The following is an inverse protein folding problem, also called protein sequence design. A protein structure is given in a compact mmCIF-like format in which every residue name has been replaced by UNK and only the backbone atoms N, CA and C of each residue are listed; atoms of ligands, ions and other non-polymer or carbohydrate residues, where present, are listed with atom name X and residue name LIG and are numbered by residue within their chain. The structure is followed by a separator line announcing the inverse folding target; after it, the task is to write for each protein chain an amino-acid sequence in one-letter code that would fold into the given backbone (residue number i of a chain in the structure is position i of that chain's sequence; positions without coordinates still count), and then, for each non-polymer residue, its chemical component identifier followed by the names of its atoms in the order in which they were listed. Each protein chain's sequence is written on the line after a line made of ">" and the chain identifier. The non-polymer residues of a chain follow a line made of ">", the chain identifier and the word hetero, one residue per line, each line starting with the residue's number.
data_IF_088362679232
#
_entry.id   IF_088362679232
#
_cell.length_a   1.000
_cell.length_b   1.000
_cell.length_c   1.000
_cell.angle_alpha   90.00
_cell.angle_beta   90.00
_cell.angle_gamma   90.00
#
_symmetry.space_group_name_H-M   'P 1'
#
loop_
_entity.id
_entity.type
_entity.pdbx_description
1 polymer ?
#
# COMPACT_ATOMS: atom_id res chain seq x y z
N UNK A 1 -12.41 -8.85 4.30
CA UNK A 1 -12.96 -8.25 4.42
C UNK A 1 -11.19 -6.66 5.12
N UNK A 2 -10.58 -7.43 4.59
CA UNK A 2 -9.21 -6.24 5.35
C UNK A 2 -8.80 -6.06 6.59
N UNK A 3 -9.97 -7.28 7.62
CA UNK A 3 -9.50 -6.99 9.20
C UNK A 3 -8.39 -7.60 9.44
N UNK A 4 -7.78 -8.92 8.95
CA UNK A 4 -6.99 -9.66 9.51
C UNK A 4 -5.67 -8.99 8.40
N UNK A 5 -5.34 -9.02 7.46
CA UNK A 5 -4.64 -8.44 6.13
C UNK A 5 -4.88 -7.59 5.31
N UNK A 6 -4.45 -6.05 4.57
CA UNK A 6 -4.63 -5.79 3.61
C UNK A 6 -3.26 -5.56 2.86
N UNK A 7 -2.73 -5.97 1.58
CA UNK A 7 -1.80 -5.91 0.62
C UNK A 7 -2.21 -5.38 -0.35
N UNK A 8 -1.33 -4.54 -0.85
CA UNK A 8 -0.92 -3.67 -1.95
C UNK A 8 0.38 -4.03 -3.11
N UNK A 9 0.26 -4.65 -4.23
CA UNK A 9 1.32 -4.51 -5.34
C UNK A 9 1.23 -3.71 -6.34
N UNK A 10 2.47 -3.71 -6.52
CA UNK A 10 2.43 -2.94 -7.95
C UNK A 10 3.81 -3.60 -8.67
N UNK A 11 4.11 -3.08 -10.06
CA UNK A 11 5.32 -3.77 -10.91
C UNK A 11 5.95 -2.34 -11.17
N UNK A 12 5.51 -0.93 -9.85
CA UNK A 12 6.86 0.25 -10.50
C UNK A 12 8.34 -0.08 -10.34
N UNK A 13 8.84 0.87 -10.16
CA UNK A 13 10.44 0.59 -10.35
C UNK A 13 11.07 0.25 -9.07
N UNK A 14 9.88 -0.15 -8.02
CA UNK A 14 10.85 -0.25 -6.58
C UNK A 14 11.46 0.90 -5.64
N UNK A 15 12.01 0.32 -4.56
CA UNK A 15 12.72 1.09 -3.50
C UNK A 15 14.13 0.92 -4.03
N UNK A 16 14.70 2.28 -3.93
CA UNK A 16 16.44 1.65 -3.83
C UNK A 16 16.62 1.66 -1.83
N UNK A 17 17.77 0.97 -2.27
CA UNK A 17 17.99 0.22 -0.83
C UNK A 17 18.37 2.01 0.22
N UNK A 18 19.04 2.64 -0.27
CA UNK A 18 19.10 4.27 0.53
C UNK A 18 17.76 4.19 1.28
N UNK A 19 16.71 4.12 0.43
CA UNK A 19 15.45 4.73 0.76
C UNK A 19 14.91 3.70 2.12
N UNK A 20 15.46 2.69 2.23
CA UNK A 20 15.18 1.29 2.81
C UNK A 20 14.57 2.00 4.73
N UNK A 21 15.93 3.44 5.18
CA UNK A 21 15.79 3.44 6.60
C UNK A 21 14.42 4.86 6.55
N UNK A 22 14.32 5.41 5.47
CA UNK A 22 13.31 6.47 5.42
C UNK A 22 12.40 6.19 5.21
N UNK A 23 11.74 5.72 4.12
CA UNK A 23 11.26 4.59 3.96
C UNK A 23 9.39 5.26 5.06
N UNK A 24 9.42 4.83 5.87
CA UNK A 24 8.49 4.62 7.00
C UNK A 24 8.77 5.51 8.25
N UNK A 25 9.92 7.00 8.00
CA UNK A 25 9.83 7.98 8.78
C UNK A 25 8.63 9.06 8.79
N UNK A 26 8.64 9.74 9.44
CA UNK A 26 7.52 11.20 9.43
C UNK A 26 8.29 11.99 8.05
N UNK A 27 7.35 12.39 7.35
CA UNK A 27 7.75 13.83 6.59
C UNK A 27 8.72 13.31 5.32
N UNK A 28 9.13 11.86 5.29
CA UNK A 28 10.16 11.43 4.12
C UNK A 28 9.47 11.42 2.89
N UNK A 29 9.73 11.81 1.87
CA UNK A 29 8.77 12.04 0.69
C UNK A 29 9.78 11.90 -0.58
N UNK A 30 10.25 11.21 -1.71
CA UNK A 30 10.85 11.66 -2.98
C UNK A 30 10.19 12.24 -3.83
N UNK A 31 9.00 12.86 -3.27
CA UNK A 31 7.98 13.06 -4.51
C UNK A 31 8.20 14.64 -4.67
N UNK A 32 8.33 15.13 -3.64
CA UNK A 32 8.99 17.03 -3.60
C UNK A 32 9.80 17.41 -2.69
N UNK A 33 10.82 18.57 -3.53
CA UNK A 33 12.12 18.81 -3.10
C UNK A 33 12.06 20.21 -2.65
N UNK A 34 11.17 20.95 -3.49
CA UNK A 34 10.81 22.68 -3.32
C UNK A 34 9.88 22.83 -3.18
N UNK A 35 9.38 24.61 -2.79
CA UNK A 35 7.87 24.93 -2.04
C UNK A 35 7.31 24.75 -3.52
N UNK A 36 7.92 24.83 -4.74
CA UNK A 36 7.29 25.22 -5.98
C UNK A 36 6.43 23.92 -6.61
N UNK A 37 7.07 22.83 -6.00
CA UNK A 37 6.16 21.61 -6.34
C UNK A 37 5.32 21.38 -5.63
N UNK A 38 4.73 22.38 -4.68
CA UNK A 38 3.09 22.25 -3.79
C UNK A 38 2.27 23.00 -5.30
N UNK A 39 2.99 23.46 -5.84
CA UNK A 39 1.79 24.38 -6.92
C UNK A 39 1.52 23.62 -7.96
N UNK A 40 2.40 22.81 -8.21
CA UNK A 40 2.03 21.84 -9.32
C UNK A 40 2.12 20.38 -9.47
N UNK A 41 1.26 20.00 -8.23
CA UNK A 41 1.29 18.40 -7.64
C UNK A 41 0.50 17.61 -8.51
N UNK A 42 1.50 16.73 -9.42
CA UNK A 42 1.28 15.89 -9.87
C UNK A 42 1.13 14.26 -9.54
N UNK A 43 1.58 14.17 -8.25
CA UNK A 43 1.40 13.08 -7.58
C UNK A 43 0.36 12.78 -6.72
N UNK A 44 -0.07 11.22 -6.14
CA UNK A 44 -0.54 11.21 -4.88
C UNK A 44 0.27 11.06 -4.02
N UNK A 45 -0.27 12.26 -3.21
CA UNK A 45 0.64 12.11 -1.59
C UNK A 45 1.71 12.69 -1.85
N UNK A 46 1.82 13.54 -0.69
CA UNK A 46 3.46 14.06 -0.95
C UNK A 46 3.90 14.64 0.57
N UNK A 47 3.10 13.67 1.63
CA UNK A 47 3.25 14.74 3.14
C UNK A 47 4.15 13.75 3.74
N UNK A 48 4.93 12.46 3.01
CA UNK A 48 5.65 11.48 3.74
C UNK A 48 5.04 10.83 4.82
N UNK A 49 3.53 10.91 5.32
CA UNK A 49 2.77 10.04 6.24
C UNK A 49 2.58 9.17 6.10
N UNK A 50 2.14 8.55 4.55
CA UNK A 50 1.26 7.03 4.73
C UNK A 50 1.33 5.94 5.64
N UNK A 51 2.94 5.89 5.16
CA UNK A 51 3.40 4.35 5.46
C UNK A 51 4.13 4.46 6.93
N UNK A 52 4.26 5.80 7.72
CA UNK A 52 4.71 6.14 9.08
C UNK A 52 3.33 5.87 9.81
N UNK A 53 2.72 6.47 9.34
CA UNK A 53 1.08 6.34 10.28
C UNK A 53 0.51 4.88 9.81
N UNK A 54 0.64 4.08 9.16
CA UNK A 54 0.96 2.93 9.13
C UNK A 54 1.20 2.19 10.32
N UNK A 55 2.73 2.09 9.98
CA UNK A 55 3.43 1.90 11.09
C UNK A 55 3.15 1.97 12.35
N UNK A 56 2.31 3.05 13.01
CA UNK A 56 1.79 3.67 14.10
C UNK A 56 0.70 2.99 14.65
N UNK A 57 -0.24 2.13 13.24
CA UNK A 57 -1.24 1.82 13.68
C UNK A 57 -1.49 0.42 13.31
N UNK A 58 -0.73 -0.39 12.97
CA UNK A 58 -0.74 -1.78 12.00
C UNK A 58 0.41 -2.48 12.44
N UNK A 59 1.19 -3.53 11.99
CA UNK A 59 2.42 -4.37 11.55
C UNK A 59 2.25 -4.17 10.10
N UNK A 60 3.48 -3.23 9.53
CA UNK A 60 3.90 -3.20 8.57
C UNK A 60 4.81 -4.03 7.97
N UNK A 61 4.85 -4.50 7.05
CA UNK A 61 6.19 -4.69 6.38
C UNK A 61 6.02 -4.60 4.91
N UNK A 62 7.08 -4.17 4.07
CA UNK A 62 7.38 -4.04 2.46
C UNK A 62 8.30 -4.99 1.57
N UNK A 63 7.99 -5.42 0.83
CA UNK A 63 8.90 -6.42 -0.58
C UNK A 63 9.03 -5.74 -1.53
N UNK A 64 10.23 -5.89 -1.89
CA UNK A 64 10.68 -4.79 -2.84
C UNK A 64 11.93 -4.81 -3.65
N UNK A 65 11.84 -4.56 -4.71
CA UNK A 65 12.93 -5.07 -5.79
C UNK A 65 12.83 -3.96 -7.29
N UNK A 66 14.61 -3.26 -7.11
CA UNK A 66 14.90 -2.27 -8.05
C UNK A 66 14.81 -3.34 -9.27
N UNK A 67 15.04 -2.56 -10.56
CA UNK A 67 15.67 -3.02 -11.99
C UNK A 67 17.26 -3.35 -11.39
N UNK A 68 17.91 -2.75 -10.88
CA UNK A 68 18.98 -2.88 -10.79
C UNK A 68 19.59 -3.92 -9.90
N UNK A 69 18.57 -4.40 -8.79
CA UNK A 69 19.05 -5.48 -7.33
C UNK A 69 18.44 -6.63 -8.06
N UNK A 70 19.27 -8.10 -7.83
CA UNK A 70 19.05 -9.33 -8.30
C UNK A 70 18.18 -10.03 -7.15
N UNK A 71 17.97 -9.51 -5.95
CA UNK A 71 17.33 -10.35 -5.18
C UNK A 71 16.21 -9.38 -4.61
N UNK A 72 15.21 -9.46 -4.43
CA UNK A 72 14.60 -8.80 -3.51
C UNK A 72 14.25 -8.88 -2.24
N UNK A 73 13.88 -7.28 -1.43
CA UNK A 73 14.46 -7.16 -0.08
C UNK A 73 12.87 -7.24 0.66
N UNK A 74 12.44 -7.75 1.65
CA UNK A 74 11.69 -7.93 2.59
C UNK A 74 12.06 -6.49 4.28
N UNK A 75 11.08 -5.99 4.31
CA UNK A 75 11.72 -4.76 5.51
C UNK A 75 10.69 -4.84 6.21
N UNK A 76 10.61 -4.80 7.53
CA UNK A 76 9.93 -4.58 8.41
C UNK A 76 10.35 -3.66 9.31
N UNK A 77 8.99 -2.37 9.93
CA UNK A 77 9.12 -1.63 11.00
C UNK A 77 8.54 -1.65 12.12
N UNK A 78 9.20 -1.26 12.95
CA UNK A 78 8.57 -0.96 14.42
C UNK A 78 7.09 -0.08 14.58
N UNK A 79 6.88 0.22 15.42
CA UNK A 79 5.64 1.43 15.39
C UNK A 79 5.84 2.95 15.33
N UNK A 80 7.40 3.27 15.26
CA UNK A 80 8.53 4.48 15.12
C UNK A 80 8.82 4.54 13.79
N UNK A 81 8.58 3.47 12.96
CA UNK A 81 8.97 3.42 11.40
C UNK A 81 9.96 3.40 11.29
N UNK A 82 11.02 3.10 12.62
CA UNK A 82 12.32 2.33 12.78
C UNK A 82 12.66 1.01 11.58
N UNK A 83 13.55 0.81 10.74
CA UNK A 83 13.50 -0.54 10.06
C UNK A 83 14.56 -1.28 11.29
N UNK A 84 13.35 -2.53 11.79
CA UNK A 84 14.38 -3.29 12.43
C UNK A 84 14.25 -4.56 11.85
N UNK A 85 13.55 -4.94 10.86
CA UNK A 85 14.09 -6.59 10.01
C UNK A 85 14.26 -6.20 8.41
N UNK A 86 15.81 -6.59 7.77
CA UNK A 86 15.84 -6.98 6.40
C UNK A 86 16.20 -8.38 6.18
N UNK A 87 14.91 -9.07 5.21
CA UNK A 87 15.60 -10.49 4.82
C UNK A 87 15.32 -10.37 3.10
N UNK A 88 15.71 -11.32 2.61
CA UNK A 88 15.50 -12.02 1.08
C UNK A 88 14.67 -12.25 0.59
N UNK A 89 13.95 -12.11 -0.34
CA UNK A 89 12.47 -12.31 -0.66
C UNK A 89 12.54 -12.75 -2.13
N UNK A 90 11.33 -13.56 -2.28
CA UNK A 90 11.40 -13.56 -3.62
C UNK A 90 9.65 -12.71 -4.36
N UNK A 91 10.25 -11.81 -5.12
CA UNK A 91 9.81 -10.71 -6.10
C UNK A 91 10.28 -10.48 -7.34
N UNK A 92 9.58 -10.01 -8.23
CA UNK A 92 9.75 -9.51 -9.59
C UNK A 92 10.06 -7.76 -9.06
N UNK A 93 10.36 -6.82 -10.34
CA UNK A 93 10.58 -5.82 -9.96
C UNK A 93 9.36 -4.86 -9.60
N UNK A 94 9.14 -4.11 -8.28
CA UNK A 94 7.92 -3.31 -8.02
C UNK A 94 7.89 -3.60 -6.34
N UNK A 95 6.68 -3.00 -6.18
CA UNK A 95 6.48 -3.01 -4.25
C UNK A 95 5.38 -3.41 -4.19
N UNK A 96 5.69 -4.22 -2.75
CA UNK A 96 4.69 -4.54 -2.06
C UNK A 96 4.13 -4.02 -0.83
N UNK A 97 3.10 -3.92 -0.53
CA UNK A 97 3.31 -3.14 0.98
C UNK A 97 2.06 -4.02 1.92
N UNK A 98 2.04 -4.52 2.55
CA UNK A 98 1.78 -5.10 3.40
C UNK A 98 0.81 -4.90 4.48
N UNK A 99 -0.05 -4.50 5.30
CA UNK A 99 -0.24 -4.38 6.81
C UNK A 99 -1.35 -5.85 7.79
N UNK A 100 -0.71 -5.68 8.51
CA UNK A 100 -1.45 -6.74 9.35
C UNK A 100 -2.02 -5.86 10.51
N UNK A 101 -3.04 -6.37 11.62
CA UNK A 101 -3.46 -5.94 12.71
C UNK A 101 -3.84 -4.71 12.30
N UNK A 102 -4.60 -4.06 11.59
CA UNK A 102 -4.98 -2.64 11.83
C UNK A 102 -5.48 -2.31 12.98
N UNK A 103 -5.51 -1.11 13.31
CA UNK A 103 -5.94 -0.45 14.83
C UNK A 103 -5.50 -1.27 15.91
N UNK A 104 -4.62 -1.79 16.05
CA UNK A 104 -4.35 -3.04 17.24
C UNK A 104 -3.95 -2.69 18.67
N UNK A 105 -3.28 -1.11 18.33
CA UNK A 105 -2.84 -0.25 19.44
C UNK A 105 -3.74 0.40 19.99
N UNK A 106 -4.80 0.63 19.21
CA UNK A 106 -6.18 1.34 19.64
C UNK A 106 -7.79 0.54 19.83
N UNK A 107 -7.59 -0.13 21.04
CA UNK A 107 -8.68 -0.89 21.39
C UNK A 107 -10.12 -0.71 20.96
N UNK A 108 -10.55 0.78 21.25
CA UNK A 108 -11.87 1.21 21.04
C UNK A 108 -12.30 0.99 19.69
N UNK A 109 -11.20 1.75 18.71
CA UNK A 109 -10.78 1.40 17.25
C UNK A 109 -11.17 0.28 16.73
N UNK A 110 -10.21 -0.05 17.32
CA UNK A 110 -9.94 -2.05 16.51
C UNK A 110 -11.64 -1.97 16.34
N UNK A 111 -12.28 -2.67 18.01
CA UNK A 111 -13.47 -2.86 17.98
C UNK A 111 -14.69 -2.30 17.56
N UNK A 112 -14.62 -0.84 17.11
CA UNK A 112 -15.38 -0.21 16.38
C UNK A 112 -15.36 -1.00 14.90
N UNK A 113 -14.08 -0.95 14.35
CA UNK A 113 -13.93 -1.62 12.55
C UNK A 113 -14.50 -2.64 12.41
N UNK A 114 -13.84 -3.50 13.68
CA UNK A 114 -14.41 -5.22 14.01
C UNK A 114 -16.07 -5.03 14.09
N UNK A 115 -16.84 -4.14 14.75
CA UNK A 115 -18.38 -4.09 14.44
C UNK A 115 -18.86 -3.70 12.93
N UNK A 116 -17.78 -2.78 12.53
CA UNK A 116 -18.42 -1.79 11.35
C UNK A 116 -17.73 -2.89 9.97
N UNK A 117 -17.24 -3.68 10.27
CA UNK A 117 -16.19 -4.74 8.84
C UNK A 117 -16.74 -4.48 7.70
N UNK A 118 -18.25 -4.84 7.97
CA UNK A 118 -18.51 -4.84 6.04
C UNK A 118 -19.34 -3.75 5.50
N UNK A 119 -19.64 -2.38 6.40
CA UNK A 119 -19.87 -1.09 6.23
C UNK A 119 -18.28 -0.78 5.52
N UNK A 120 -17.16 -0.74 6.26
CA UNK A 120 -16.18 0.04 5.84
C UNK A 120 -15.57 -0.69 4.86
N UNK A 121 -15.42 -2.02 4.48
CA UNK A 121 -15.37 -2.64 3.40
C UNK A 121 -15.89 -2.28 1.83
N UNK A 122 -17.33 -2.10 2.51
CA UNK A 122 -18.22 -1.63 1.06
C UNK A 122 -17.44 0.08 0.64
N UNK A 123 -16.94 0.95 1.58
CA UNK A 123 -16.70 2.11 0.93
C UNK A 123 -15.46 2.11 0.72
N UNK A 124 -14.27 1.15 1.26
CA UNK A 124 -13.04 0.72 0.87
C UNK A 124 -13.36 0.31 -1.08
N UNK A 125 -14.19 -0.58 -1.12
CA UNK A 125 -14.91 -1.32 -2.70
C UNK A 125 -15.03 -0.02 -3.72
N UNK A 126 -15.51 1.01 -3.02
CA UNK A 126 -16.41 2.15 -3.74
C UNK A 126 -15.48 3.18 -4.21
N UNK A 127 -14.34 3.40 -3.25
CA UNK A 127 -13.40 4.00 -3.43
C UNK A 127 -12.36 3.36 -4.62
N UNK A 128 -12.28 2.50 -4.34
CA UNK A 128 -11.40 1.71 -5.23
C UNK A 128 -11.81 1.52 -6.89
N UNK A 129 -13.28 1.70 -7.15
CA UNK A 129 -14.02 1.49 -8.15
C UNK A 129 -13.98 2.60 -8.80
N UNK A 130 -14.05 3.88 -8.10
CA UNK A 130 -13.57 5.27 -8.40
C UNK A 130 -12.50 5.13 -9.12
N UNK A 131 -10.97 4.78 -8.40
CA UNK A 131 -9.86 4.32 -8.74
C UNK A 131 -9.78 3.97 -9.98
N UNK A 132 -10.63 3.10 -10.33
CA UNK A 132 -10.29 1.68 -11.68
C UNK A 132 -10.93 2.61 -12.76
N UNK A 133 -11.86 3.57 -12.36
CA UNK A 133 -12.42 4.52 -13.26
C UNK A 133 -11.58 5.08 -14.09
N UNK A 134 -10.80 6.04 -13.55
CA UNK A 134 -10.14 7.36 -13.92
C UNK A 134 -8.40 6.83 -14.14
N UNK A 135 -8.12 5.24 -13.36
CA UNK A 135 -7.16 5.20 -13.65
C UNK A 135 -6.47 4.21 -15.06
N UNK A 136 -6.79 4.91 -16.73
CA UNK A 136 -6.80 4.42 -17.82
C UNK A 136 -4.95 3.81 -17.61
N UNK A 137 -5.23 3.19 -18.37
CA UNK A 137 -3.03 2.38 -18.90
C UNK A 137 -3.05 1.66 -17.65
N UNK A 138 -3.44 1.73 -16.31
CA UNK A 138 -3.00 0.86 -15.35
C UNK A 138 -4.45 -0.26 -15.15
N UNK A 139 -3.80 -1.63 -14.53
CA UNK A 139 -4.73 -2.86 -14.55
C UNK A 139 -4.87 -2.83 -13.27
N UNK A 140 -5.54 -2.72 -12.79
CA UNK A 140 -6.21 -2.23 -11.06
C UNK A 140 -7.03 -3.77 -10.72
N UNK A 141 -6.69 -4.38 -10.08
CA UNK A 141 -7.12 -5.55 -9.41
C UNK A 141 -7.57 -5.96 -8.16
N UNK A 142 -8.83 -5.64 -7.56
CA UNK A 142 -9.33 -5.77 -6.26
C UNK A 142 -9.93 -7.85 -5.92
N UNK A 143 -9.03 -7.72 -4.84
CA UNK A 143 -9.63 -9.20 -4.45
C UNK A 143 -9.62 -9.25 -2.96
N UNK A 144 -10.17 -10.45 -2.71
CA UNK A 144 -11.00 -10.95 -1.35
C UNK A 144 -10.64 -12.33 -0.90
N UNK A 145 -9.88 -12.82 0.25
CA UNK A 145 -9.85 -14.03 0.40
C UNK A 145 -10.37 -13.92 1.96
N UNK A 146 -11.45 -15.09 2.27
CA UNK A 146 -12.29 -15.31 3.31
C UNK A 146 -11.51 -16.62 4.16
N UNK A 147 -10.26 -16.57 4.91
CA UNK A 147 -9.59 -17.41 5.39
C UNK A 147 -9.23 -19.35 4.44
N UNK A 148 -9.75 -19.94 4.44
CA UNK A 148 -9.09 -20.77 3.64
C UNK A 148 -9.98 -20.83 2.24
N UNK A 149 -11.29 -20.06 1.82
CA UNK A 149 -11.79 -20.00 0.63
C UNK A 149 -11.08 -19.50 -0.41
N UNK A 150 -11.22 -19.30 -1.61
CA UNK A 150 -10.87 -19.46 -3.00
C UNK A 150 -10.95 -18.20 -2.74
N UNK A 151 -9.55 -17.55 -3.47
CA UNK A 151 -9.91 -15.56 -4.04
C UNK A 151 -10.76 -15.30 -4.79
N UNK A 152 -11.45 -14.41 -4.22
CA UNK A 152 -12.78 -13.72 -4.74
C UNK A 152 -12.54 -12.18 -5.26
N UNK A 153 -12.47 -12.15 -6.79
CA UNK A 153 -12.25 -10.72 -7.64
C UNK A 153 -13.13 -10.03 -7.61
N UNK A 154 -13.41 -8.86 -7.10
CA UNK A 154 -14.54 -7.97 -7.09
C UNK A 154 -14.38 -6.79 -8.36
N UNK A 155 -13.40 -6.43 -8.43
CA UNK A 155 -12.89 -5.50 -9.54
C UNK A 155 -11.52 -6.35 -10.08
N UNK A 156 -11.75 -6.05 -11.52
CA UNK A 156 -10.63 -6.27 -12.61
C UNK A 156 -11.10 -5.31 -13.76
N UNK A 157 -9.65 -3.91 -14.08
CA UNK A 157 -9.52 -3.58 -14.81
C UNK A 157 -8.81 -4.25 -16.25
N UNK A 158 -9.02 -3.77 -17.35
CA UNK A 158 -8.30 -4.12 -18.25
C UNK A 158 -6.78 -3.17 -18.47
N UNK A 159 -6.81 -2.04 -17.90
CA UNK A 159 -5.73 -1.14 -17.94
C UNK A 159 -5.21 -0.74 -20.05
N UNK A 160 -6.27 -0.34 -20.35
CA UNK A 160 -6.70 0.49 -21.22
C UNK A 160 -6.14 1.67 -21.67
N UNK A 161 -6.12 2.18 -22.51
CA UNK A 161 -6.11 3.69 -22.13
C UNK A 161 -7.61 4.45 -22.34
N UNK A 162 -7.95 3.91 -22.22
CA UNK A 162 -9.81 4.43 -22.48
C UNK A 162 -10.73 4.04 -20.88
N UNK A 163 -11.26 5.28 -20.78
CA UNK A 163 -11.99 5.20 -19.60
C UNK A 163 -13.57 4.25 -19.85
N UNK A 164 -13.97 4.29 -21.19
CA UNK A 164 -14.78 3.43 -21.49
C UNK A 164 -15.00 2.37 -21.76
N UNK A 165 -13.12 1.68 -21.36
CA UNK A 165 -13.01 0.10 -21.74
C UNK A 165 -12.79 -0.28 -20.15
N UNK A 166 -12.52 0.91 -19.24
CA UNK A 166 -12.49 0.43 -17.66
C UNK A 166 -13.39 -0.09 -16.97
#
# INVERSE_FOLDING_TARGET
>A
YGSETIEVSDNGPGISAENYEGLALKYHTSKISDFNDLESLSSFGFRGEAISSLCALADLSVVTRTAEQDIATRLEYDKGGKLVSKTTAARAVGTTVTIANLFAPLPVRFKDFQRNLKREYARLVNLMQAYALICVDVKLVVSNQVKTSARNTLLRTQGTGSLRNN
#
